data_IF_630727370845
#
_entry.id   IF_630727370845
#
_cell.length_a   1.000
_cell.length_b   1.000
_cell.length_c   1.000
_cell.angle_alpha   90.00
_cell.angle_beta   90.00
_cell.angle_gamma   90.00
#
_symmetry.space_group_name_H-M   'P 1'
#
loop_
_entity.id
_entity.type
_entity.pdbx_description
1 polymer ?
#
# COMPACT_ATOMS: atom_id res chain seq x y z
N UNK A 1 -16.25 -16.51 -25.09
CA UNK A 1 -15.72 -15.23 -25.41
C UNK A 1 -14.62 -14.83 -24.51
N UNK A 2 -13.31 -15.46 -25.10
CA UNK A 2 -12.03 -15.30 -24.38
C UNK A 2 -11.88 -13.90 -23.76
N UNK A 3 -11.23 -13.90 -22.12
CA UNK A 3 -10.53 -12.83 -21.81
C UNK A 3 -9.65 -12.63 -20.86
N UNK A 4 -8.11 -13.65 -21.25
CA UNK A 4 -7.42 -13.59 -20.42
C UNK A 4 -7.33 -12.49 -19.53
N UNK A 5 -8.13 -12.24 -18.37
CA UNK A 5 -7.51 -11.25 -17.65
C UNK A 5 -6.08 -11.33 -17.07
N UNK A 6 -4.84 -10.90 -17.42
CA UNK A 6 -3.52 -10.40 -16.90
C UNK A 6 -3.78 -10.01 -15.44
N UNK A 7 -3.38 -11.75 -14.80
CA UNK A 7 -3.33 -11.46 -13.37
C UNK A 7 -2.92 -11.07 -12.62
N UNK A 8 -1.89 -10.09 -12.81
CA UNK A 8 -1.04 -8.98 -12.45
C UNK A 8 -1.84 -7.91 -12.42
N UNK A 9 -2.56 -7.30 -13.27
CA UNK A 9 -3.25 -5.96 -12.97
C UNK A 9 -4.23 -6.13 -12.64
N UNK A 10 -4.85 -6.94 -12.15
CA UNK A 10 -6.15 -7.25 -10.53
C UNK A 10 -5.79 -7.79 -9.76
N UNK A 11 -4.42 -7.83 -9.31
CA UNK A 11 -3.40 -8.30 -7.89
C UNK A 11 -3.30 -6.69 -7.61
N UNK A 12 -2.19 -5.95 -8.68
CA UNK A 12 -2.21 -4.71 -8.39
C UNK A 12 -3.02 -3.93 -8.31
N UNK A 13 -4.25 -3.41 -9.03
CA UNK A 13 -5.96 -2.93 -8.66
C UNK A 13 -6.15 -3.02 -6.99
N UNK A 14 -6.42 -4.94 -6.50
CA UNK A 14 -6.57 -4.52 -5.42
C UNK A 14 -5.76 -4.22 -4.28
N UNK A 15 -4.66 -4.08 -4.15
CA UNK A 15 -3.53 -2.97 -3.42
C UNK A 15 -3.94 -2.16 -3.74
N UNK A 16 -3.61 -1.50 -4.48
CA UNK A 16 -4.46 0.44 -4.60
C UNK A 16 -5.54 0.42 -4.02
N UNK A 17 -6.31 -0.77 -4.12
CA UNK A 17 -7.60 -0.44 -3.53
C UNK A 17 -7.82 -0.33 -2.14
N UNK A 18 -6.96 -1.07 -1.25
CA UNK A 18 -6.78 -1.09 -0.32
C UNK A 18 -6.59 -0.17 0.13
N UNK A 19 -5.19 0.19 0.00
CA UNK A 19 -4.17 1.89 -0.11
C UNK A 19 -5.29 2.77 -0.04
N UNK A 20 -6.19 3.33 -0.73
CA UNK A 20 -6.90 4.07 -0.88
C UNK A 20 -8.02 3.79 0.76
N UNK A 21 -8.28 2.94 0.67
CA UNK A 21 -9.57 2.53 1.73
C UNK A 21 -8.82 3.09 2.87
N UNK A 22 -7.26 2.67 2.80
CA UNK A 22 -6.56 3.64 4.17
C UNK A 22 -6.60 4.67 4.77
N UNK A 23 -6.73 5.25 3.17
CA UNK A 23 -6.12 6.87 2.90
C UNK A 23 -7.99 7.88 3.48
N UNK A 24 -8.64 6.80 2.70
CA UNK A 24 -10.28 7.47 3.46
C UNK A 24 -10.41 7.32 4.71
N UNK A 25 -9.70 6.03 5.27
CA UNK A 25 -9.74 6.31 6.98
C UNK A 25 -8.97 6.86 7.51
N UNK A 26 -7.63 7.53 6.98
CA UNK A 26 -6.81 8.57 7.57
C UNK A 26 -7.51 9.76 7.24
N UNK A 27 -8.15 10.58 6.05
CA UNK A 27 -9.68 11.23 6.09
C UNK A 27 -10.46 11.30 6.91
N UNK A 28 -11.29 10.50 7.63
CA UNK A 28 -12.36 10.62 8.56
C UNK A 28 -11.25 10.37 9.94
N UNK A 29 -10.02 9.66 10.23
CA UNK A 29 -9.37 10.45 11.52
C UNK A 29 -9.40 11.54 11.59
N UNK A 30 -8.86 12.46 10.46
CA UNK A 30 -8.29 14.05 10.54
C UNK A 30 -9.91 14.91 10.32
N UNK A 31 -11.23 14.77 10.14
CA UNK A 31 -12.13 15.50 10.11
C UNK A 31 -12.33 16.12 11.38
N UNK A 32 -12.49 15.66 12.54
CA UNK A 32 -12.50 15.85 13.58
C UNK A 32 -11.61 17.10 14.20
N UNK A 33 -10.43 17.03 13.95
CA UNK A 33 -9.19 18.09 14.12
C UNK A 33 -9.34 19.49 12.56
N UNK A 34 -10.00 19.01 11.91
CA UNK A 34 -10.57 20.41 10.59
C UNK A 34 -9.08 20.44 9.84
N UNK A 35 -8.38 18.90 9.96
CA UNK A 35 -7.35 19.30 9.24
C UNK A 35 -8.06 18.11 7.80
N UNK A 36 -7.05 18.63 6.18
CA UNK A 36 -7.39 17.82 5.65
C UNK A 36 -6.39 16.58 4.66
N UNK A 37 -6.49 15.58 4.24
CA UNK A 37 -5.40 14.79 3.67
C UNK A 37 -4.57 15.51 3.03
N UNK A 38 -3.57 16.14 3.31
CA UNK A 38 -2.34 16.71 2.55
C UNK A 38 -1.07 15.61 1.89
N UNK A 39 -0.68 15.81 0.94
CA UNK A 39 0.20 14.71 0.39
C UNK A 39 1.44 14.33 1.43
N UNK A 40 2.16 14.87 2.15
CA UNK A 40 2.46 14.53 3.64
C UNK A 40 2.28 13.47 4.18
N UNK A 41 0.32 13.75 4.52
CA UNK A 41 -0.28 12.86 5.21
C UNK A 41 -0.33 11.35 4.88
N UNK A 42 -0.79 11.88 3.28
CA UNK A 42 -0.62 10.44 2.13
C UNK A 42 0.73 9.82 2.31
N UNK A 43 1.74 10.15 1.91
CA UNK A 43 3.05 9.84 2.50
C UNK A 43 3.21 8.77 3.61
N UNK A 44 2.69 9.42 4.84
CA UNK A 44 3.08 8.48 5.91
C UNK A 44 2.66 7.26 6.08
N UNK A 45 0.39 7.56 5.27
CA UNK A 45 -0.04 6.10 5.12
C UNK A 45 0.36 5.45 4.09
N UNK A 46 1.00 5.63 3.25
CA UNK A 46 1.67 4.53 2.33
C UNK A 46 3.21 4.04 3.12
N UNK A 47 3.89 4.80 3.73
CA UNK A 47 5.24 4.17 4.79
C UNK A 47 4.33 3.37 5.89
N UNK A 48 3.06 3.77 6.25
CA UNK A 48 2.58 2.86 7.61
C UNK A 48 2.11 1.35 6.47
N UNK A 49 1.62 1.59 5.68
CA UNK A 49 1.50 0.43 5.10
C UNK A 49 2.24 -0.44 4.55
N UNK A 50 3.30 -0.01 3.99
CA UNK A 50 4.80 -0.72 3.71
C UNK A 50 5.11 -1.31 5.07
N UNK A 51 5.55 -0.55 5.65
CA UNK A 51 5.96 -1.36 7.37
C UNK A 51 4.89 -2.37 7.96
N UNK A 52 3.51 -2.38 8.01
CA UNK A 52 2.38 -3.43 8.15
C UNK A 52 2.76 -4.95 7.34
N UNK A 53 2.72 -4.49 6.12
CA UNK A 53 3.23 -5.42 5.38
C UNK A 53 4.98 -6.08 6.03
N UNK A 54 5.84 -5.44 5.50
CA UNK A 54 7.39 -5.95 6.21
C UNK A 54 7.00 -6.77 7.80
N UNK A 55 6.52 -6.33 8.32
CA UNK A 55 6.13 -6.60 9.96
C UNK A 55 5.26 -8.02 9.68
N UNK A 56 3.74 -8.11 8.85
CA UNK A 56 3.63 -9.03 8.55
C UNK A 56 4.28 -10.48 7.99
N UNK A 57 5.22 -9.93 7.12
CA UNK A 57 6.52 -10.90 6.49
C UNK A 57 7.22 -12.00 7.60
N UNK A 58 7.82 -10.95 8.72
CA UNK A 58 8.23 -11.43 9.50
C UNK A 58 7.35 -12.33 10.60
N UNK A 59 6.45 -11.77 10.81
CA UNK A 59 5.68 -12.44 11.72
C UNK A 59 5.23 -14.09 11.00
N UNK A 60 4.76 -13.67 9.57
CA UNK A 60 4.47 -15.12 8.96
C UNK A 60 5.94 -16.33 8.13
N UNK A 61 7.34 -15.62 8.70
CA UNK A 61 8.61 -16.25 8.68
C UNK A 61 8.53 -17.24 9.92
N UNK A 62 8.15 -16.75 10.66
CA UNK A 62 8.58 -17.08 11.95
C UNK A 62 7.36 -18.17 12.12
N UNK A 63 6.08 -18.38 11.70
CA UNK A 63 5.25 -19.19 11.68
C UNK A 63 5.27 -20.19 10.19
N UNK A 64 6.54 -20.01 9.97
CA UNK A 64 6.74 -20.82 8.41
C UNK A 64 5.67 -21.35 7.60
N UNK A 65 5.49 -19.67 7.29
CA UNK A 65 3.71 -19.50 6.52
C UNK A 65 4.68 -18.85 5.59
N UNK A 66 5.17 -19.90 3.97
CA UNK A 66 5.46 -19.12 3.26
C UNK A 66 5.06 -18.65 2.10
N UNK A 67 3.53 -19.01 2.08
CA UNK A 67 2.33 -18.44 1.10
C UNK A 67 2.07 -17.28 1.54
N UNK A 68 2.22 -16.95 3.01
CA UNK A 68 1.52 -15.53 2.96
C UNK A 68 3.12 -15.07 3.14
N UNK A 69 3.94 -15.28 2.97
CA UNK A 69 5.08 -14.12 3.18
C UNK A 69 5.28 -14.18 1.61
N UNK A 70 5.33 -14.93 0.58
CA UNK A 70 5.08 -14.61 -0.82
C UNK A 70 4.23 -13.68 -1.16
N UNK A 71 2.96 -13.62 -0.44
CA UNK A 71 1.63 -12.92 -0.86
C UNK A 71 2.40 -10.95 -0.21
N UNK A 72 2.92 -11.35 1.09
CA UNK A 72 3.02 -9.98 1.79
C UNK A 72 4.24 -9.68 1.02
N UNK A 73 5.16 -9.58 0.77
CA UNK A 73 6.76 -9.11 -0.58
C UNK A 73 5.75 -8.88 -1.44
N UNK A 74 4.78 -9.54 -2.41
CA UNK A 74 4.52 -9.25 -3.60
C UNK A 74 3.42 -7.94 -3.62
N UNK A 75 2.60 -7.71 -2.37
CA UNK A 75 2.14 -6.58 -2.13
C UNK A 75 2.84 -5.35 -1.26
N UNK A 76 4.09 -5.53 -0.79
CA UNK A 76 4.89 -4.65 -0.52
C UNK A 76 5.96 -3.28 -1.74
N UNK A 77 5.80 -4.62 -2.43
CA UNK A 77 6.38 -4.06 -4.14
C UNK A 77 5.75 -3.42 -4.58
N UNK A 78 4.52 -3.77 -4.42
CA UNK A 78 2.97 -2.52 -5.24
C UNK A 78 3.25 -1.47 -4.70
N UNK A 79 3.13 -0.96 -3.33
CA UNK A 79 3.32 -0.17 -2.36
C UNK A 79 4.76 0.71 -2.67
N UNK A 80 5.64 0.26 -2.84
CA UNK A 80 7.39 0.54 -2.87
C UNK A 80 6.87 1.59 -4.15
N UNK A 81 6.53 0.45 -5.41
CA UNK A 81 6.34 1.29 -6.35
C UNK A 81 5.85 2.36 -6.28
N UNK A 82 4.40 2.70 -6.26
CA UNK A 82 3.35 3.71 -6.05
C UNK A 82 4.14 4.71 -5.44
N UNK A 83 4.59 4.37 -4.00
CA UNK A 83 5.05 5.30 -3.05
C UNK A 83 6.18 6.27 -3.76
N UNK A 84 7.20 5.20 -4.64
CA UNK A 84 8.43 5.98 -5.64
C UNK A 84 7.76 6.82 -6.95
N UNK A 85 6.42 6.61 -7.33
CA UNK A 85 5.93 7.10 -8.43
C UNK A 85 5.12 8.79 -8.00
N UNK A 86 4.60 8.38 -6.73
CA UNK A 86 3.81 9.70 -5.89
C UNK A 86 4.66 10.67 -5.67
N UNK A 87 5.95 9.99 -4.77
CA UNK A 87 7.30 11.21 -4.39
C UNK A 87 7.65 12.03 -5.57
N UNK A 88 7.89 10.99 -6.74
CA UNK A 88 8.37 11.58 -8.01
C UNK A 88 7.52 12.85 -8.49
N UNK A 89 6.43 12.64 -8.10
CA UNK A 89 5.42 13.49 -8.51
C UNK A 89 5.25 14.82 -7.73
N UNK A 90 5.46 14.89 -6.92
CA UNK A 90 5.52 15.75 -5.71
C UNK A 90 6.98 16.46 -5.69
N UNK A 91 7.94 16.16 -7.01
CA UNK A 91 8.94 16.68 -6.46
C UNK A 91 10.15 16.31 -5.41
N UNK A 92 9.30 15.33 -4.53
CA UNK A 92 10.37 14.74 -3.35
C UNK A 92 11.45 13.84 -4.40
N UNK A 93 12.41 14.00 -4.60
CA UNK A 93 13.45 12.58 -4.68
C UNK A 93 13.97 12.28 -3.38
N UNK A 94 13.74 11.14 -3.05
CA UNK A 94 14.51 10.53 -2.33
C UNK A 94 15.78 10.25 -2.83
#
# INVERSE_FOLDING_TARGET
MLSHHKSGDTFKVGVIRYLLAAMKNKEIELRPQHEDLTDEEAMKVIKKQMKQRNDSIENYKMGNRQDLVDQETAELKVLEEYFNMFSKELGVSL
#
